data_IF_836345645443
#
_entry.id   IF_836345645443
#
_cell.length_a   1.000
_cell.length_b   1.000
_cell.length_c   1.000
_cell.angle_alpha   90.00
_cell.angle_beta   90.00
_cell.angle_gamma   90.00
#
_symmetry.space_group_name_H-M   'P 1'
#
loop_
_entity.id
_entity.type
_entity.pdbx_description
1 polymer ?
#
# COMPACT_ATOMS: atom_id res chain seq x y z
N UNK A 1 -46.37 90.10 24.56
CA UNK A 1 -45.15 90.28 24.57
C UNK A 1 -45.20 90.73 25.86
N UNK A 2 -44.87 89.83 27.22
CA UNK A 2 -44.84 89.94 28.53
C UNK A 2 -43.58 89.80 28.98
N UNK A 3 -42.52 88.88 28.28
CA UNK A 3 -40.91 89.12 29.11
C UNK A 3 -39.81 90.06 28.36
N UNK A 4 -38.94 90.36 29.67
CA UNK A 4 -38.08 91.36 29.47
C UNK A 4 -37.39 91.09 28.10
N UNK A 5 -37.42 92.05 27.04
CA UNK A 5 -36.77 91.95 25.79
C UNK A 5 -37.46 91.12 24.98
N UNK A 6 -39.02 90.70 25.45
CA UNK A 6 -39.56 89.56 24.49
C UNK A 6 -40.15 89.98 23.48
N UNK A 7 -40.05 89.60 22.36
CA UNK A 7 -40.52 89.98 20.72
C UNK A 7 -41.72 88.89 20.27
N UNK A 8 -42.99 89.37 20.34
CA UNK A 8 -44.06 89.13 19.22
C UNK A 8 -44.34 90.06 18.45
N UNK A 9 -43.93 89.18 16.47
CA UNK A 9 -43.88 90.41 15.38
C UNK A 9 -44.57 90.46 14.87
N UNK A 10 -45.47 89.56 15.12
CA UNK A 10 -47.23 89.58 14.36
C UNK A 10 -48.10 88.17 14.89
N UNK A 11 -49.43 87.97 14.10
CA UNK A 11 -50.22 86.91 14.22
C UNK A 11 -51.32 87.07 15.08
N UNK A 12 -51.80 85.74 15.52
CA UNK A 12 -53.15 85.69 16.22
C UNK A 12 -52.91 85.36 17.12
N UNK A 13 -53.20 85.85 19.11
CA UNK A 13 -52.90 84.89 19.48
C UNK A 13 -51.76 84.26 20.35
N UNK A 14 -50.70 84.90 19.92
CA UNK A 14 -49.09 84.21 20.42
C UNK A 14 -48.86 85.21 21.31
N UNK A 15 -47.87 84.29 22.57
CA UNK A 15 -47.20 84.74 23.19
C UNK A 15 -46.07 84.67 23.48
N UNK A 16 -45.12 85.76 24.13
CA UNK A 16 -44.02 85.54 24.12
C UNK A 16 -43.73 86.22 25.68
N UNK A 17 -43.53 85.20 26.58
CA UNK A 17 -43.54 85.33 28.02
C UNK A 17 -42.14 85.15 28.96
N UNK A 18 -41.52 84.71 28.21
CA UNK A 18 -39.76 84.21 29.16
C UNK A 18 -38.94 85.73 28.71
N UNK A 19 -37.75 85.72 29.16
CA UNK A 19 -37.14 86.97 29.02
C UNK A 19 -36.18 86.67 27.83
N UNK A 20 -35.97 87.73 26.88
CA UNK A 20 -35.61 87.70 25.40
C UNK A 20 -36.46 86.44 25.08
N UNK A 21 -37.59 86.07 24.93
CA UNK A 21 -38.15 85.52 24.00
C UNK A 21 -38.55 85.57 23.13
N UNK A 22 -38.95 85.00 21.58
CA UNK A 22 -39.17 85.38 20.63
C UNK A 22 -40.22 84.68 19.96
N UNK A 23 -41.47 85.05 19.49
CA UNK A 23 -42.25 84.11 18.71
C UNK A 23 -42.26 85.35 16.95
N UNK A 24 -42.09 84.65 16.25
CA UNK A 24 -41.58 85.64 15.05
C UNK A 24 -42.94 85.94 14.27
N UNK A 25 -44.06 85.18 14.49
CA UNK A 25 -45.89 85.04 13.39
C UNK A 25 -46.25 83.81 13.99
N UNK A 26 -47.58 83.56 13.25
CA UNK A 26 -48.35 82.68 13.02
C UNK A 26 -49.69 82.73 14.27
N UNK A 27 -50.60 81.55 14.64
CA UNK A 27 -51.48 81.66 15.89
C UNK A 27 -51.02 80.51 16.65
N UNK A 28 -51.53 80.78 17.56
CA UNK A 28 -51.70 80.41 19.11
C UNK A 28 -50.19 79.84 19.61
N UNK A 29 -49.09 80.66 19.16
CA UNK A 29 -47.51 80.06 19.70
C UNK A 29 -47.05 80.64 20.56
N UNK A 30 -46.55 79.50 21.78
CA UNK A 30 -46.26 80.26 22.91
C UNK A 30 -44.53 79.91 23.29
N UNK A 31 -43.83 80.72 23.59
CA UNK A 31 -42.60 80.82 24.60
C UNK A 31 -42.44 81.76 25.24
N UNK A 32 -42.11 80.69 26.45
CA UNK A 32 -42.68 80.90 27.66
C UNK A 32 -41.08 80.66 28.27
N UNK A 33 -40.53 80.28 27.49
CA UNK A 33 -38.71 79.83 28.88
C UNK A 33 -37.90 80.90 28.17
N UNK A 34 -36.46 81.35 29.29
CA UNK A 34 -35.85 82.17 28.77
C UNK A 34 -35.61 82.20 27.30
N UNK A 35 -34.80 83.01 26.90
CA UNK A 35 -34.37 82.88 25.67
C UNK A 35 -35.44 81.56 24.62
N UNK A 36 -36.17 81.34 25.09
CA UNK A 36 -36.52 80.46 23.61
C UNK A 36 -37.45 81.13 22.76
N UNK A 37 -37.79 80.22 21.56
CA UNK A 37 -37.81 80.66 19.98
C UNK A 37 -39.01 79.97 19.76
N UNK A 38 -40.02 80.69 19.05
CA UNK A 38 -40.76 80.31 18.08
C UNK A 38 -40.89 81.04 16.40
N UNK A 39 -40.41 79.98 16.07
CA UNK A 39 -40.47 81.00 14.94
C UNK A 39 -41.75 81.48 13.21
N UNK A 40 -42.52 80.78 13.84
CA UNK A 40 -44.04 80.73 13.46
C UNK A 40 -44.86 79.36 13.69
N UNK A 41 -45.74 79.24 12.33
CA UNK A 41 -46.67 78.16 12.70
C UNK A 41 -47.46 77.91 13.50
N UNK A 42 -48.77 77.23 13.95
CA UNK A 42 -49.92 77.22 14.48
C UNK A 42 -49.77 76.33 15.84
N UNK A 43 -50.17 76.42 17.13
CA UNK A 43 -50.09 76.17 18.10
C UNK A 43 -48.82 75.55 19.00
N UNK A 44 -47.49 75.75 18.04
CA UNK A 44 -46.70 75.58 18.86
C UNK A 44 -45.81 75.99 19.82
N UNK A 45 -45.44 75.44 20.94
CA UNK A 45 -45.35 75.70 22.50
C UNK A 45 -43.53 75.82 22.72
N UNK A 46 -42.70 76.41 23.31
CA UNK A 46 -41.40 76.40 23.50
C UNK A 46 -41.18 76.71 24.98
N UNK A 47 -40.97 75.75 25.76
CA UNK A 47 -41.59 76.31 27.04
C UNK A 47 -40.62 76.29 28.41
N UNK A 48 -39.44 76.39 28.04
CA UNK A 48 -38.41 76.15 29.19
C UNK A 48 -36.91 76.72 28.63
N UNK A 49 -36.39 76.85 29.35
CA UNK A 49 -34.82 78.11 28.84
C UNK A 49 -33.79 77.31 27.50
N UNK A 50 -34.15 78.48 26.86
CA UNK A 50 -33.25 77.70 25.41
C UNK A 50 -34.05 76.64 24.60
N UNK A 51 -35.04 76.58 25.07
CA UNK A 51 -36.10 75.77 24.29
C UNK A 51 -36.27 76.05 22.68
N UNK A 52 -36.80 75.77 21.83
CA UNK A 52 -36.83 75.98 19.77
C UNK A 52 -37.71 75.49 19.45
N UNK A 53 -38.45 76.51 18.45
CA UNK A 53 -39.25 75.23 17.90
C UNK A 53 -39.74 76.25 16.58
N UNK A 54 -38.44 75.60 15.56
CA UNK A 54 -38.45 76.76 14.06
C UNK A 54 -40.38 76.38 13.19
N UNK A 55 -41.08 75.71 13.58
CA UNK A 55 -42.54 75.59 13.20
C UNK A 55 -43.27 75.29 13.19
N UNK A 56 -44.29 74.72 12.26
CA UNK A 56 -45.44 73.60 12.25
C UNK A 56 -46.45 73.55 13.07
N UNK A 57 -46.72 72.78 13.33
CA UNK A 57 -48.49 72.64 13.73
C UNK A 57 -48.24 71.29 15.09
N UNK A 58 -48.77 72.11 16.71
CA UNK A 58 -49.10 71.81 17.58
C UNK A 58 -47.21 71.02 18.04
N UNK A 59 -46.29 71.62 17.94
CA UNK A 59 -45.10 70.87 18.17
C UNK A 59 -44.52 71.66 19.93
N UNK A 60 -44.00 70.95 20.54
CA UNK A 60 -43.74 71.26 21.78
C UNK A 60 -42.44 70.35 22.26
N UNK A 61 -41.35 72.03 23.00
CA UNK A 61 -40.23 71.60 23.51
C UNK A 61 -39.65 72.45 24.40
N UNK A 62 -39.94 71.69 25.27
CA UNK A 62 -40.45 71.79 26.94
C UNK A 62 -39.28 71.33 27.97
N UNK A 63 -38.08 70.40 26.89
CA UNK A 63 -36.99 70.68 28.19
C UNK A 63 -36.07 71.87 27.81
N UNK A 64 -35.04 71.47 28.76
CA UNK A 64 -33.96 72.50 28.76
C UNK A 64 -33.08 72.63 27.37
N UNK A 65 -32.96 73.64 26.98
CA UNK A 65 -32.53 73.44 25.67
C UNK A 65 -32.68 72.52 24.29
N UNK A 66 -33.53 71.63 24.57
CA UNK A 66 -34.46 71.25 24.01
C UNK A 66 -35.24 71.72 22.38
N UNK A 67 -34.59 71.26 21.07
CA UNK A 67 -35.25 71.62 19.68
C UNK A 67 -36.34 70.65 19.18
N UNK A 68 -37.59 71.38 18.55
CA UNK A 68 -38.17 70.84 17.83
C UNK A 68 -38.39 71.26 16.20
N UNK A 69 -37.49 70.92 15.34
CA UNK A 69 -37.56 71.24 14.30
C UNK A 69 -38.36 71.32 13.11
N UNK A 70 -39.88 71.19 13.54
CA UNK A 70 -41.01 71.71 12.60
C UNK A 70 -41.64 70.21 12.31
N UNK A 71 -42.60 70.17 11.78
CA UNK A 71 -43.78 69.04 11.12
C UNK A 71 -44.59 69.45 11.88
N UNK A 72 -45.56 68.31 12.45
CA UNK A 72 -46.76 67.68 13.33
C UNK A 72 -46.67 66.82 14.66
N UNK A 73 -47.34 67.81 15.62
CA UNK A 73 -47.16 66.96 16.94
C UNK A 73 -45.94 66.66 17.42
N UNK A 74 -44.80 67.10 17.29
CA UNK A 74 -43.73 66.46 17.94
C UNK A 74 -43.49 67.05 19.22
N UNK A 75 -42.81 66.38 20.03
CA UNK A 75 -42.09 66.95 21.39
C UNK A 75 -40.82 66.53 21.98
N UNK A 76 -40.14 67.38 22.26
CA UNK A 76 -39.12 67.27 22.54
C UNK A 76 -38.77 67.86 24.64
N UNK A 77 -39.35 67.28 25.20
CA UNK A 77 -39.67 66.82 26.44
C UNK A 77 -38.64 66.67 27.63
N UNK A 78 -37.24 65.94 26.68
CA UNK A 78 -35.73 65.88 27.10
C UNK A 78 -34.85 66.88 27.58
N UNK A 79 -33.95 67.37 28.37
CA UNK A 79 -33.26 68.20 28.03
C UNK A 79 -31.93 67.49 27.56
N UNK A 80 -31.76 68.63 26.90
CA UNK A 80 -31.09 68.43 25.53
C UNK A 80 -31.18 67.97 24.55
N UNK A 81 -32.74 67.40 24.37
CA UNK A 81 -33.67 66.85 23.31
C UNK A 81 -33.89 67.10 21.99
N UNK A 82 -33.52 65.93 21.01
CA UNK A 82 -33.91 66.67 19.52
C UNK A 82 -35.28 65.78 18.98
N UNK A 83 -36.56 66.49 18.44
CA UNK A 83 -37.64 66.09 17.69
C UNK A 83 -38.23 66.78 16.37
N UNK A 84 -38.35 65.51 15.62
CA UNK A 84 -38.63 66.13 14.15
C UNK A 84 -39.59 65.29 13.16
N UNK A 85 -40.51 65.88 12.69
CA UNK A 85 -41.30 64.94 11.63
C UNK A 85 -42.83 65.33 11.98
N UNK A 86 -43.37 63.62 11.96
CA UNK A 86 -44.41 64.08 12.90
C UNK A 86 -45.00 62.95 14.32
N UNK A 87 -45.37 63.20 15.12
CA UNK A 87 -45.43 62.38 16.30
C UNK A 87 -44.21 62.19 16.65
N UNK A 88 -43.11 62.61 16.82
CA UNK A 88 -41.56 62.29 17.26
C UNK A 88 -41.81 62.48 18.50
N UNK A 89 -41.53 61.89 19.56
CA UNK A 89 -41.31 62.23 21.09
C UNK A 89 -40.21 61.87 22.02
N UNK A 90 -39.47 62.98 21.87
CA UNK A 90 -38.16 62.80 22.31
C UNK A 90 -37.85 62.77 24.20
N UNK A 91 -38.81 62.53 24.70
CA UNK A 91 -38.72 62.03 26.16
C UNK A 91 -37.92 62.47 27.42
N UNK A 92 -36.79 61.94 27.11
CA UNK A 92 -35.76 61.24 27.57
C UNK A 92 -34.42 62.38 27.43
N UNK A 93 -33.64 62.58 28.26
CA UNK A 93 -32.11 63.26 27.82
C UNK A 93 -31.59 63.20 26.64
N UNK A 94 -30.97 64.14 26.34
CA UNK A 94 -30.24 64.09 25.15
C UNK A 94 -30.75 62.99 23.66
N UNK A 95 -32.29 62.50 23.76
CA UNK A 95 -32.89 61.77 23.05
C UNK A 95 -33.41 62.76 21.61
N UNK A 96 -32.82 61.61 20.61
CA UNK A 96 -33.41 62.46 19.05
C UNK A 96 -33.80 61.67 18.74
N UNK A 97 -35.12 62.25 17.91
CA UNK A 97 -36.81 61.22 17.43
C UNK A 97 -36.72 61.55 16.65
N UNK A 98 -36.75 60.95 15.40
CA UNK A 98 -37.04 61.45 13.96
C UNK A 98 -38.36 60.28 13.48
N UNK A 99 -39.35 60.77 13.16
CA UNK A 99 -40.19 60.23 12.95
C UNK A 99 -41.29 60.66 11.13
N UNK A 100 -41.69 59.53 10.86
CA UNK A 100 -41.99 59.90 9.39
C UNK A 100 -43.29 60.42 9.59
N UNK A 101 -44.45 60.39 8.52
CA UNK A 101 -45.28 60.69 8.26
C UNK A 101 -47.02 59.85 8.81
N UNK A 102 -46.37 58.52 9.66
CA UNK A 102 -46.99 57.88 10.11
C UNK A 102 -47.80 58.37 11.05
N UNK A 103 -49.35 58.43 11.10
CA UNK A 103 -49.98 58.74 12.58
C UNK A 103 -49.90 58.15 13.52
N UNK A 104 -48.84 57.69 14.12
CA UNK A 104 -48.52 56.98 15.51
C UNK A 104 -47.55 58.03 16.14
N UNK A 105 -47.52 57.05 17.62
CA UNK A 105 -46.26 58.09 18.58
C UNK A 105 -45.38 57.55 18.19
N UNK A 106 -44.35 57.78 18.27
CA UNK A 106 -42.67 57.41 18.09
C UNK A 106 -41.59 57.86 19.16
N UNK A 107 -41.63 57.27 20.34
CA UNK A 107 -41.57 57.41 21.15
C UNK A 107 -39.51 57.16 22.27
N UNK A 108 -39.03 57.94 22.37
CA UNK A 108 -37.44 57.81 23.68
C UNK A 108 -38.00 56.69 24.73
N UNK A 109 -37.45 55.61 24.71
CA UNK A 109 -37.42 54.71 25.91
C UNK A 109 -36.35 54.84 26.72
N UNK A 110 -35.05 56.08 26.60
CA UNK A 110 -34.22 56.20 27.99
C UNK A 110 -33.78 57.35 27.26
N UNK A 111 -33.01 57.68 28.30
CA UNK A 111 -31.88 58.56 27.74
C UNK A 111 -31.17 58.52 26.81
N UNK A 112 -30.25 59.30 25.33
CA UNK A 112 -28.79 59.29 24.99
C UNK A 112 -29.64 58.25 23.51
N UNK A 113 -30.29 58.38 23.29
CA UNK A 113 -31.03 57.29 22.27
C UNK A 113 -31.06 58.44 20.73
N UNK A 114 -30.65 57.63 19.67
CA UNK A 114 -31.34 58.72 18.85
C UNK A 114 -32.08 57.39 17.99
N UNK A 115 -33.47 57.71 17.34
CA UNK A 115 -34.32 56.82 17.07
C UNK A 115 -34.68 57.66 15.65
N UNK A 116 -35.03 56.51 14.58
CA UNK A 116 -35.54 56.82 13.21
C UNK A 116 -36.69 56.40 13.03
N UNK A 117 -37.64 56.74 12.74
CA UNK A 117 -38.68 55.63 12.16
C UNK A 117 -38.74 55.98 10.59
N UNK A 118 -38.64 55.53 9.74
CA UNK A 118 -38.57 55.74 8.40
C UNK A 118 -39.48 54.62 7.79
N UNK A 119 -40.30 54.75 7.39
CA UNK A 119 -41.18 53.64 6.72
C UNK A 119 -40.46 53.38 4.97
N UNK A 120 -39.93 54.72 4.38
CA UNK A 120 -39.60 53.96 2.90
C UNK A 120 -37.68 53.65 3.28
N UNK A 121 -37.10 53.42 4.55
CA UNK A 121 -35.92 53.03 4.61
C UNK A 121 -34.61 54.14 4.79
N UNK A 122 -33.48 53.87 5.56
CA UNK A 122 -32.22 54.68 6.14
C UNK A 122 -31.42 54.89 4.75
N UNK A 123 -30.88 55.88 4.22
CA UNK A 123 -30.13 55.17 2.74
C UNK A 123 -28.86 56.66 3.70
N UNK A 124 -27.69 55.48 3.36
CA UNK A 124 -26.70 56.39 4.09
C UNK A 124 -25.25 56.55 2.55
N UNK A 125 -25.67 57.81 1.83
CA UNK A 125 -25.02 58.09 0.49
C UNK A 125 -25.89 57.53 -0.55
N UNK A 126 -27.23 57.05 -0.18
CA UNK A 126 -28.07 56.11 -0.67
C UNK A 126 -28.97 57.05 -0.70
N UNK A 127 -30.33 57.69 -2.11
CA UNK A 127 -31.59 58.48 -2.41
C UNK A 127 -32.58 57.65 -2.28
N UNK A 128 -32.30 56.30 -2.33
CA UNK A 128 -33.66 55.15 -2.48
C UNK A 128 -32.99 53.70 -1.76
N UNK A 129 -33.17 53.87 -0.59
CA UNK A 129 -32.72 53.02 0.43
C UNK A 129 -33.32 51.63 -0.22
N UNK A 130 -33.08 50.34 -0.69
CA UNK A 130 -34.12 49.52 -0.67
C UNK A 130 -34.39 48.48 0.69
N UNK A 131 -33.47 48.80 1.36
CA UNK A 131 -33.67 48.49 2.74
C UNK A 131 -33.71 49.11 3.85
N UNK A 132 -34.20 48.40 5.07
CA UNK A 132 -34.30 49.37 6.24
C UNK A 132 -33.73 50.07 6.49
N UNK A 133 -32.03 49.53 6.49
CA UNK A 133 -31.02 50.37 6.62
C UNK A 133 -30.05 50.20 5.11
N UNK A 134 -29.80 51.01 4.29
CA UNK A 134 -28.95 50.54 3.13
C UNK A 134 -27.79 51.95 3.15
N UNK A 135 -26.65 51.63 2.91
CA UNK A 135 -25.32 51.91 3.10
C UNK A 135 -24.79 52.23 1.48
N UNK A 136 -24.21 53.02 0.84
CA UNK A 136 -23.51 53.38 -0.45
C UNK A 136 -22.18 53.30 -0.12
N UNK A 137 -21.69 52.28 0.55
CA UNK A 137 -20.27 51.92 0.54
C UNK A 137 -20.15 50.77 1.77
N UNK A 138 -18.72 51.04 2.51
CA UNK A 138 -18.38 49.78 3.67
C UNK A 138 -19.11 50.46 4.89
N UNK A 139 -19.54 49.29 5.70
CA UNK A 139 -20.06 49.03 6.59
C UNK A 139 -18.92 48.37 7.50
N UNK A 140 -18.01 49.51 8.52
CA UNK A 140 -17.41 48.79 9.68
C UNK A 140 -17.92 48.96 11.12
N UNK A 141 -18.02 47.70 11.73
CA UNK A 141 -18.60 47.98 13.07
C UNK A 141 -17.35 46.87 13.67
N UNK A 142 -16.87 47.45 15.43
CA UNK A 142 -16.19 46.73 16.25
C UNK A 142 -16.44 45.62 16.36
N UNK A 143 -18.09 45.11 16.52
CA UNK A 143 -18.73 44.14 17.20
C UNK A 143 -20.16 43.72 16.61
N UNK A 144 -20.73 42.73 16.24
CA UNK A 144 -22.00 42.61 15.93
C UNK A 144 -22.35 41.52 16.99
N UNK A 145 -23.33 41.69 17.82
CA UNK A 145 -23.87 40.91 18.73
C UNK A 145 -25.22 39.67 18.05
N UNK A 146 -24.90 38.00 18.54
CA UNK A 146 -25.40 37.01 17.86
C UNK A 146 -25.11 36.09 17.44
N UNK A 147 -25.44 35.41 16.70
CA UNK A 147 -24.70 33.94 16.18
C UNK A 147 -24.32 33.98 14.97
N UNK A 148 -24.47 35.01 13.97
CA UNK A 148 -23.74 35.63 12.50
C UNK A 148 -24.93 34.71 11.80
N UNK A 149 -25.80 33.87 12.04
CA UNK A 149 -26.96 32.68 11.17
C UNK A 149 -26.89 34.02 9.96
N UNK A 150 -27.40 35.42 10.44
CA UNK A 150 -28.27 36.29 9.95
C UNK A 150 -27.37 37.25 8.74
N UNK A 151 -25.64 37.60 8.96
CA UNK A 151 -24.64 37.96 8.03
C UNK A 151 -24.78 37.04 6.74
N UNK A 152 -25.76 36.86 6.06
CA UNK A 152 -25.88 36.15 4.86
C UNK A 152 -25.12 36.83 3.86
N UNK A 153 -23.85 36.94 3.06
CA UNK A 153 -23.58 37.44 2.14
C UNK A 153 -22.07 38.37 2.28
N UNK A 154 -22.06 37.78 3.88
CA UNK A 154 -20.36 38.57 4.34
C UNK A 154 -19.38 37.08 3.77
N UNK A 155 -18.99 37.50 3.00
CA UNK A 155 -18.09 36.48 2.56
C UNK A 155 -16.92 35.86 4.22
N UNK A 156 -17.08 35.00 4.47
CA UNK A 156 -16.37 33.85 5.50
C UNK A 156 -15.52 33.36 4.61
N UNK A 157 -14.35 33.94 4.77
CA UNK A 157 -13.04 32.96 4.31
C UNK A 157 -12.93 31.74 5.14
N UNK A 158 -13.69 31.10 4.97
CA UNK A 158 -13.51 29.76 5.87
C UNK A 158 -12.48 28.93 4.99
N UNK A 159 -11.66 29.01 4.37
CA UNK A 159 -10.44 27.94 4.00
C UNK A 159 -10.35 27.36 4.91
N UNK A 160 -11.17 26.07 4.34
CA UNK A 160 -10.72 24.30 4.90
C UNK A 160 -9.72 24.00 4.43
N UNK A 161 -8.72 23.69 5.62
CA UNK A 161 -7.43 23.07 5.68
C UNK A 161 -7.60 21.54 6.22
N UNK A 162 -6.69 21.00 5.02
CA UNK A 162 -6.56 19.33 5.60
C UNK A 162 -5.14 19.30 5.63
N UNK A 163 -4.88 18.80 6.97
CA UNK A 163 -3.43 18.56 7.07
C UNK A 163 -2.94 17.08 7.95
N UNK A 164 -2.73 15.88 7.37
CA UNK A 164 -3.05 14.63 7.91
C UNK A 164 -4.23 14.14 8.36
N UNK A 165 -4.70 14.20 9.16
CA UNK A 165 -5.98 13.57 9.80
C UNK A 165 -6.68 14.76 10.45
N UNK A 166 -6.03 15.96 10.35
CA UNK A 166 -6.88 17.78 10.90
C UNK A 166 -7.58 18.20 9.82
N UNK A 167 -8.77 18.30 10.17
CA UNK A 167 -9.46 19.51 9.25
C UNK A 167 -9.54 20.64 10.00
N UNK A 168 -8.67 21.65 9.70
CA UNK A 168 -8.66 23.17 10.36
C UNK A 168 -9.88 23.82 9.59
N UNK A 169 -10.73 24.41 10.02
CA UNK A 169 -11.26 25.80 9.81
C UNK A 169 -10.88 26.72 9.84
N UNK A 170 -9.94 28.20 8.90
CA UNK A 170 -9.91 29.30 9.13
C UNK A 170 -10.60 29.99 10.20
N UNK A 171 -10.07 30.97 11.15
CA UNK A 171 -10.52 31.46 12.54
C UNK A 171 -11.68 30.42 13.24
N UNK A 172 -11.78 29.12 12.89
CA UNK A 172 -12.39 28.18 13.68
C UNK A 172 -11.73 26.97 14.29
N UNK A 173 -12.39 26.04 14.58
CA UNK A 173 -12.10 24.82 15.74
C UNK A 173 -11.40 24.19 14.45
N UNK A 174 -10.43 23.00 14.76
CA UNK A 174 -9.58 22.31 14.31
C UNK A 174 -10.57 20.83 14.70
N UNK A 175 -11.38 20.08 13.75
CA UNK A 175 -11.82 18.86 13.52
C UNK A 175 -10.56 17.80 13.42
N UNK A 176 -10.38 16.98 14.70
CA UNK A 176 -9.03 15.50 14.57
C UNK A 176 -10.37 14.68 14.10
N UNK A 177 -9.88 14.16 13.05
CA UNK A 177 -10.26 13.75 11.94
C UNK A 177 -9.84 11.27 11.85
N UNK A 178 -8.42 11.62 13.01
CA UNK A 178 -7.57 10.39 13.20
C UNK A 178 -8.89 9.23 13.63
N UNK A 179 -10.13 9.38 14.25
CA UNK A 179 -11.05 8.10 14.67
C UNK A 179 -12.36 7.88 13.18
N UNK A 180 -11.40 8.25 12.16
CA UNK A 180 -12.94 8.37 11.27
C UNK A 180 -12.20 7.20 10.10
N UNK A 181 -10.81 7.56 9.97
CA UNK A 181 -9.61 6.41 9.51
C UNK A 181 -9.31 4.86 10.03
N UNK A 182 -10.66 4.51 10.92
CA UNK A 182 -9.62 2.92 11.64
C UNK A 182 -9.77 1.53 10.72
N UNK A 183 -9.98 1.77 9.64
CA UNK A 183 -9.79 0.89 8.48
C UNK A 183 -8.06 0.71 8.49
N UNK A 184 -8.01 0.35 9.37
CA UNK A 184 -6.45 -0.46 9.63
C UNK A 184 -6.69 -1.67 8.60
N UNK A 185 -7.49 -2.59 7.85
CA UNK A 185 -7.12 -3.86 7.08
C UNK A 185 -5.98 -3.78 6.14
N UNK A 186 -4.35 -3.68 7.11
CA UNK A 186 -3.64 -4.31 6.42
C UNK A 186 -3.82 -5.75 5.90
N UNK A 187 -3.91 -5.73 4.62
CA UNK A 187 -4.47 -7.62 4.43
C UNK A 187 -3.22 -8.22 4.42
N UNK A 188 -2.50 -8.40 5.90
CA UNK A 188 -1.46 -9.16 5.63
C UNK A 188 -1.67 -10.56 5.71
N UNK A 189 -1.20 -11.06 3.89
CA UNK A 189 -1.66 -12.63 4.34
C UNK A 189 0.12 -13.51 5.09
N UNK A 190 -0.76 -14.27 6.09
CA UNK A 190 0.42 -15.10 6.79
C UNK A 190 -0.02 -16.21 6.58
N UNK A 191 1.37 -17.64 6.64
CA UNK A 191 0.93 -19.14 6.03
C UNK A 191 1.61 -19.45 7.17
N UNK A 192 0.96 -20.15 8.20
CA UNK A 192 1.63 -20.89 9.25
C UNK A 192 1.38 -22.68 9.13
N UNK A 193 1.82 -23.46 8.91
CA UNK A 193 1.65 -24.77 8.70
C UNK A 193 0.46 -24.85 7.45
N UNK A 194 -0.65 -25.45 6.96
CA UNK A 194 -1.30 -25.18 6.21
C UNK A 194 -2.64 -24.44 6.21
N UNK A 195 -1.98 -23.57 7.00
CA UNK A 195 -3.38 -22.18 7.08
C UNK A 195 -3.07 -21.64 6.64
N UNK A 196 -3.55 -20.97 5.61
CA UNK A 196 -3.28 -19.03 4.76
C UNK A 196 -4.47 -18.63 5.87
N UNK A 197 -4.09 -17.27 6.45
CA UNK A 197 -5.04 -16.38 7.17
C UNK A 197 -4.73 -14.56 6.81
N UNK A 198 -5.42 -13.89 6.40
CA UNK A 198 -5.67 -12.74 6.45
C UNK A 198 -5.68 -12.30 8.09
N UNK A 199 -4.49 -11.22 8.09
CA UNK A 199 -5.17 -10.14 9.39
C UNK A 199 -6.50 -9.78 9.46
N UNK A 200 -6.98 -10.29 10.96
CA UNK A 200 -8.28 -9.88 11.26
C UNK A 200 -9.71 -10.39 10.32
N UNK A 201 -9.04 -11.40 9.29
CA UNK A 201 -9.60 -11.91 8.93
C UNK A 201 -10.03 -13.63 9.02
N UNK A 202 -10.91 -14.27 8.05
CA UNK A 202 -10.72 -15.62 8.25
C UNK A 202 -9.50 -16.26 7.73
N UNK A 203 -9.49 -17.59 8.29
CA UNK A 203 -8.37 -18.41 7.90
C UNK A 203 -8.54 -19.55 7.27
N UNK A 204 -8.30 -19.97 6.02
CA UNK A 204 -8.38 -21.30 5.00
C UNK A 204 -7.27 -22.29 5.27
N UNK A 205 -7.89 -23.25 5.44
CA UNK A 205 -7.06 -24.27 5.56
C UNK A 205 -7.12 -25.40 4.29
N UNK A 206 -5.49 -24.83 4.12
CA UNK A 206 -5.11 -25.42 2.97
C UNK A 206 -4.75 -27.21 2.74
N UNK A 207 -5.15 -27.63 3.95
CA UNK A 207 -4.59 -28.92 4.54
C UNK A 207 -5.20 -30.37 3.36
N UNK A 208 -6.27 -30.33 2.74
CA UNK A 208 -7.22 -30.73 2.14
C UNK A 208 -6.69 -30.37 0.12
N UNK A 209 -5.75 -29.16 0.00
CA UNK A 209 -5.55 -29.38 -1.12
C UNK A 209 -4.34 -30.60 -1.39
N UNK A 210 -4.34 -30.89 -2.76
CA UNK A 210 -3.41 -32.74 -2.58
C UNK A 210 -1.85 -31.02 -3.04
N UNK A 211 -1.18 -31.82 -2.13
CA UNK A 211 0.02 -30.94 -2.07
C UNK A 211 0.66 -31.51 -3.26
N UNK A 212 1.51 -30.67 -4.11
CA UNK A 212 2.02 -30.83 -5.08
C UNK A 212 3.45 -32.21 -4.70
N UNK A 213 3.70 -33.23 -5.25
CA UNK A 213 5.03 -34.40 -4.88
C UNK A 213 5.96 -33.67 -5.14
N UNK A 214 6.30 -32.44 -5.49
CA UNK A 214 6.84 -32.19 -6.22
C UNK A 214 7.89 -30.75 -5.87
N UNK A 215 8.26 -31.15 -4.54
CA UNK A 215 10.31 -30.19 -4.26
C UNK A 215 11.08 -30.01 -4.60
N UNK A 216 11.85 -29.79 -3.97
CA UNK A 216 13.55 -29.80 -4.84
C UNK A 216 14.03 -31.25 -4.55
N UNK A 217 14.05 -32.10 -5.33
CA UNK A 217 14.64 -33.31 -4.63
C UNK A 217 16.15 -33.65 -5.70
N UNK A 218 16.77 -33.84 -4.52
CA UNK A 218 17.99 -34.41 -4.73
C UNK A 218 17.27 -36.30 -4.53
N UNK A 219 17.66 -36.83 -5.95
CA UNK A 219 17.33 -37.68 -5.69
C UNK A 219 17.95 -38.99 -4.66
N UNK A 220 17.83 -39.07 -3.55
CA UNK A 220 18.35 -39.76 -2.73
C UNK A 220 18.50 -41.22 -2.91
N UNK A 221 17.36 -41.61 -3.43
CA UNK A 221 16.95 -43.19 -3.88
C UNK A 221 16.84 -43.28 -5.09
N UNK A 222 16.83 -44.50 -5.78
CA UNK A 222 16.32 -45.08 -7.02
C UNK A 222 14.81 -44.77 -7.74
N UNK A 223 14.97 -43.83 -9.07
CA UNK A 223 13.46 -43.55 -9.48
C UNK A 223 12.79 -45.11 -10.56
N UNK A 224 11.81 -45.30 -9.88
CA UNK A 224 11.63 -46.53 -10.34
C UNK A 224 10.18 -46.29 -11.10
N UNK A 225 10.61 -46.65 -12.81
CA UNK A 225 10.06 -46.49 -14.06
C UNK A 225 9.36 -47.80 -14.51
N UNK A 226 8.00 -48.43 -14.14
CA UNK A 226 7.97 -49.39 -14.42
C UNK A 226 8.32 -50.99 -14.39
N UNK A 227 9.38 -50.81 -13.74
CA UNK A 227 10.50 -52.13 -13.44
C UNK A 227 11.53 -51.72 -14.18
N UNK A 228 12.07 -50.45 -14.61
CA UNK A 228 13.48 -49.89 -14.87
C UNK A 228 14.24 -49.01 -13.79
N UNK A 229 14.99 -49.14 -13.25
CA UNK A 229 15.32 -48.39 -12.14
C UNK A 229 16.52 -47.15 -12.39
N UNK A 230 16.65 -45.79 -12.19
CA UNK A 230 17.48 -44.92 -12.58
C UNK A 230 18.23 -44.77 -10.83
N UNK A 231 19.87 -44.68 -11.02
CA UNK A 231 20.18 -44.52 -9.47
C UNK A 231 20.87 -42.88 -9.56
N UNK A 232 20.49 -42.77 -8.59
CA UNK A 232 21.08 -41.23 -8.27
C UNK A 232 22.20 -40.63 -7.93
N UNK A 233 22.82 -41.17 -8.83
CA UNK A 233 24.37 -40.77 -8.66
C UNK A 233 25.13 -39.71 -10.13
N UNK A 234 24.39 -40.15 -11.59
CA UNK A 234 24.39 -38.76 -12.23
C UNK A 234 25.19 -39.53 -13.64
N UNK A 235 25.21 -40.98 -13.46
CA UNK A 235 26.23 -41.23 -14.48
C UNK A 235 25.47 -42.56 -15.77
N UNK A 236 25.72 -42.98 -16.83
CA UNK A 236 25.27 -43.63 -17.49
C UNK A 236 25.34 -45.04 -17.51
N UNK A 237 25.84 -45.76 -16.24
CA UNK A 237 25.97 -46.98 -15.56
C UNK A 237 24.62 -46.94 -15.17
N UNK A 238 23.53 -48.05 -15.41
CA UNK A 238 22.59 -48.36 -14.97
C UNK A 238 22.71 -50.03 -14.96
N UNK A 239 21.48 -50.74 -13.94
CA UNK A 239 21.00 -51.82 -14.13
C UNK A 239 19.66 -52.17 -15.50
N UNK A 240 19.56 -52.82 -15.83
CA UNK A 240 18.43 -52.90 -17.34
C UNK A 240 18.09 -54.67 -16.75
N UNK A 241 16.62 -55.04 -16.69
CA UNK A 241 16.43 -55.91 -16.49
C UNK A 241 14.94 -56.47 -17.97
N UNK A 242 15.20 -57.43 -18.13
CA UNK A 242 14.22 -57.80 -19.48
C UNK A 242 13.33 -58.66 -18.98
N UNK A 243 11.68 -58.52 -19.53
CA UNK A 243 11.14 -59.58 -19.08
C UNK A 243 11.19 -60.88 -19.17
N UNK A 244 12.55 -61.51 -19.81
CA UNK A 244 12.95 -63.21 -19.81
C UNK A 244 13.50 -63.24 -18.38
N UNK A 245 14.04 -62.33 -17.70
CA UNK A 245 14.65 -62.34 -16.16
C UNK A 245 16.19 -61.99 -16.82
N UNK A 246 16.36 -61.35 -17.47
CA UNK A 246 18.19 -60.94 -17.81
C UNK A 246 18.34 -60.09 -17.14
N UNK A 247 19.69 -59.65 -16.93
CA UNK A 247 19.84 -58.01 -15.73
C UNK A 247 21.35 -57.71 -17.01
N UNK A 248 21.70 -56.57 -16.97
CA UNK A 248 23.07 -55.64 -18.35
C UNK A 248 23.13 -54.94 -17.64
N UNK A 249 24.41 -55.09 -17.39
CA UNK A 249 25.15 -53.75 -16.58
C UNK A 249 26.05 -53.41 -17.76
N UNK A 250 25.77 -52.46 -18.20
CA UNK A 250 26.63 -51.25 -19.38
C UNK A 250 26.92 -52.56 -20.19
N UNK A 251 25.83 -53.00 -21.12
CA UNK A 251 26.01 -53.73 -22.66
C UNK A 251 24.33 -53.74 -23.50
N UNK A 252 25.32 -53.66 -24.80
CA UNK A 252 24.11 -53.59 -26.26
C UNK A 252 24.36 -54.71 -26.67
N UNK A 253 24.63 -56.26 -26.49
CA UNK A 253 24.79 -57.14 -27.14
C UNK A 253 23.28 -58.40 -26.87
N UNK A 254 22.53 -59.07 -27.46
CA UNK A 254 21.28 -59.99 -27.41
C UNK A 254 22.03 -61.26 -26.92
N UNK A 255 22.99 -61.74 -26.75
CA UNK A 255 23.64 -62.86 -26.88
C UNK A 255 24.69 -63.38 -25.45
N UNK A 256 24.43 -62.92 -24.43
CA UNK A 256 24.70 -63.14 -23.43
C UNK A 256 25.61 -62.04 -21.99
N UNK A 257 24.24 -62.85 -20.95
CA UNK A 257 23.52 -62.80 -19.51
C UNK A 257 24.52 -61.83 -18.46
N UNK A 258 25.82 -61.76 -18.63
CA UNK A 258 26.53 -61.50 -17.53
C UNK A 258 28.40 -60.99 -18.31
N UNK A 259 28.90 -59.59 -18.37
CA UNK A 259 30.14 -59.08 -18.81
C UNK A 259 30.87 -58.27 -17.99
N UNK A 260 32.10 -58.80 -16.97
CA UNK A 260 32.53 -57.91 -15.92
C UNK A 260 33.66 -57.33 -16.37
N UNK A 261 34.41 -56.34 -16.12
CA UNK A 261 35.98 -56.09 -16.94
C UNK A 261 36.69 -55.63 -15.42
N UNK A 262 37.72 -56.60 -15.68
CA UNK A 262 38.78 -55.96 -14.42
C UNK A 262 40.02 -55.29 -15.30
N UNK A 263 40.27 -54.43 -14.48
CA UNK A 263 41.68 -53.29 -14.24
C UNK A 263 43.06 -54.04 -13.81
N UNK A 264 43.85 -54.62 -14.59
CA UNK A 264 45.27 -54.66 -14.43
C UNK A 264 46.01 -56.02 -13.99
N UNK A 265 45.40 -56.91 -13.31
CA UNK A 265 46.02 -58.37 -13.01
C UNK A 265 45.32 -59.59 -14.41
N UNK A 266 44.71 -59.46 -15.19
CA UNK A 266 44.19 -59.60 -16.26
C UNK A 266 43.77 -61.33 -16.58
N UNK A 267 43.80 -62.01 -15.40
CA UNK A 267 43.16 -62.90 -15.43
C UNK A 267 41.19 -62.72 -15.35
N UNK A 268 40.39 -62.67 -16.77
CA UNK A 268 39.13 -62.19 -16.39
C UNK A 268 38.33 -63.54 -16.89
N UNK A 269 37.45 -64.47 -16.47
CA UNK A 269 36.86 -65.58 -17.12
C UNK A 269 35.69 -64.87 -18.42
N UNK A 270 36.37 -64.61 -19.50
CA UNK A 270 35.86 -64.76 -21.05
C UNK A 270 35.27 -66.02 -21.11
N UNK A 271 34.12 -66.41 -20.91
CA UNK A 271 33.68 -67.37 -21.88
C UNK A 271 33.48 -67.08 -23.02
N UNK A 272 33.92 -67.44 -24.01
CA UNK A 272 33.77 -67.31 -25.84
C UNK A 272 33.15 -68.54 -26.16
N UNK A 273 31.76 -69.14 -26.31
CA UNK A 273 31.58 -70.23 -27.09
C UNK A 273 31.07 -69.72 -28.71
N UNK A 274 31.68 -70.32 -29.41
CA UNK A 274 31.47 -70.38 -30.95
C UNK A 274 31.58 -71.62 -31.41
N UNK A 275 30.65 -72.44 -31.76
CA UNK A 275 30.22 -73.71 -32.43
C UNK A 275 30.28 -74.71 -31.20
N UNK A 276 29.28 -75.73 -31.48
CA UNK A 276 28.97 -76.40 -30.40
C UNK A 276 29.59 -77.67 -29.11
N UNK A 277 31.15 -77.67 -30.02
CA UNK A 277 31.87 -78.42 -29.19
C UNK A 277 33.13 -77.95 -28.61
N UNK A 278 33.82 -76.71 -28.68
CA UNK A 278 35.13 -76.64 -28.43
C UNK A 278 34.95 -75.05 -27.58
N UNK A 279 35.96 -75.28 -26.40
CA UNK A 279 35.80 -74.06 -25.47
C UNK A 279 37.06 -74.17 -24.94
N UNK A 280 37.24 -72.59 -24.71
CA UNK A 280 38.51 -72.25 -24.15
C UNK A 280 38.45 -72.25 -22.88
N UNK A 281 39.31 -72.92 -21.97
CA UNK A 281 38.84 -72.21 -20.57
C UNK A 281 40.58 -72.30 -19.96
N UNK A 282 40.48 -71.06 -18.59
CA UNK A 282 41.16 -71.06 -18.00
C UNK A 282 40.90 -72.05 -17.15
N UNK A 283 42.18 -73.62 -16.45
CA UNK A 283 42.28 -74.24 -15.30
C UNK A 283 43.14 -73.71 -14.43
N UNK A 284 42.63 -72.74 -13.31
CA UNK A 284 43.89 -72.30 -12.71
C UNK A 284 44.39 -71.15 -12.84
N UNK A 285 45.46 -70.77 -12.04
CA UNK A 285 45.93 -69.52 -12.02
C UNK A 285 47.24 -69.04 -13.17
N UNK A 286 47.43 -69.95 -13.55
CA UNK A 286 48.63 -70.10 -15.04
C UNK A 286 48.74 -71.24 -15.93
N UNK A 287 47.11 -71.56 -16.37
CA UNK A 287 46.94 -72.81 -16.91
C UNK A 287 45.69 -72.34 -18.35
N UNK A 288 46.17 -72.67 -19.28
CA UNK A 288 45.19 -71.95 -21.07
C UNK A 288 45.06 -73.36 -21.68
N UNK A 289 43.78 -73.76 -21.55
CA UNK A 289 43.20 -75.08 -22.19
C UNK A 289 42.14 -75.13 -23.26
N UNK A 290 42.17 -75.76 -24.57
CA UNK A 290 41.36 -75.89 -25.48
C UNK A 290 40.60 -77.34 -25.41
N UNK A 291 39.20 -77.28 -24.92
CA UNK A 291 38.57 -78.83 -24.91
C UNK A 291 37.46 -78.58 -25.42
N UNK A 292 36.95 -79.61 -25.85
CA UNK A 292 35.71 -80.32 -26.27
C UNK A 292 34.55 -79.98 -25.14
N UNK A 293 33.63 -79.44 -25.16
CA UNK A 293 32.26 -79.43 -24.36
C UNK A 293 31.76 -80.45 -24.40
N UNK A 294 31.90 -81.42 -25.47
CA UNK A 294 30.79 -82.48 -25.21
C UNK A 294 31.34 -83.63 -25.17
N UNK A 295 33.17 -83.82 -25.61
CA UNK A 295 33.71 -85.31 -25.34
C UNK A 295 34.74 -85.07 -23.99
N UNK A 296 35.20 -83.81 -23.97
CA UNK A 296 35.95 -83.37 -22.58
C UNK A 296 37.71 -83.68 -23.26
N UNK A 297 37.43 -83.93 -24.41
CA UNK A 297 39.12 -83.98 -25.27
C UNK A 297 39.99 -82.57 -25.21
N UNK A 298 41.20 -82.95 -24.69
CA UNK A 298 42.04 -81.92 -25.10
C UNK A 298 42.61 -81.78 -26.39
N UNK A 299 43.00 -80.80 -26.86
CA UNK A 299 44.06 -80.43 -28.17
C UNK A 299 44.99 -79.49 -28.22
N UNK A 300 45.14 -78.84 -26.64
CA UNK A 300 45.91 -78.07 -26.49
C UNK A 300 45.61 -78.08 -24.71
N UNK A 301 47.43 -78.21 -23.97
CA UNK A 301 47.25 -77.77 -22.76
C UNK A 301 48.57 -76.86 -22.82
N UNK A 302 48.64 -76.01 -21.91
CA UNK A 302 49.80 -75.06 -21.84
C UNK A 302 49.73 -75.03 -20.15
N UNK A 303 51.02 -75.27 -19.53
CA UNK A 303 51.15 -75.17 -17.89
C UNK A 303 52.60 -74.16 -17.98
N UNK A 304 52.67 -72.81 -17.19
CA UNK A 304 53.95 -71.80 -17.31
C UNK A 304 54.33 -71.95 -16.19
N UNK A 305 53.89 -72.75 -15.07
CA UNK A 305 54.81 -72.39 -13.85
C UNK A 305 56.26 -73.23 -13.97
N UNK A 306 57.20 -72.42 -14.64
CA UNK A 306 58.49 -73.58 -14.51
C UNK A 306 59.02 -73.68 -16.03
N UNK A 307 58.14 -74.47 -16.64
CA UNK A 307 58.45 -75.50 -17.72
C UNK A 307 57.43 -75.21 -18.62
N UNK A 308 57.48 -74.88 -19.75
CA UNK A 308 56.07 -75.38 -20.98
C UNK A 308 56.21 -77.10 -20.96
N UNK A 309 54.85 -77.88 -20.81
CA UNK A 309 54.89 -79.16 -20.96
C UNK A 309 53.73 -79.03 -22.51
N UNK A 310 54.34 -79.73 -23.11
CA UNK A 310 53.33 -80.23 -24.37
C UNK A 310 53.30 -81.47 -24.04
N UNK A 311 51.67 -81.68 -24.14
CA UNK A 311 51.50 -83.39 -23.78
C UNK A 311 50.63 -83.52 -24.56
N UNK A 312 50.32 -84.82 -25.13
CA UNK A 312 49.57 -85.75 -26.48
C UNK A 312 48.11 -85.41 -25.66
N UNK A 313 47.22 -85.67 -26.86
CA UNK A 313 45.41 -85.82 -26.69
C UNK A 313 44.74 -86.23 -25.53
N UNK A 314 45.46 -87.25 -24.44
CA UNK A 314 44.77 -87.71 -23.57
C UNK A 314 45.99 -87.22 -21.89
N UNK A 315 46.34 -86.59 -22.26
CA UNK A 315 47.08 -85.61 -21.25
C UNK A 315 47.99 -86.67 -20.10
N UNK A 316 48.45 -87.35 -20.49
CA UNK A 316 49.13 -88.59 -19.76
C UNK A 316 50.39 -88.43 -19.89
N UNK A 317 51.01 -88.11 -21.41
CA UNK A 317 52.17 -88.41 -21.45
C UNK A 317 52.72 -86.97 -22.28
N UNK A 318 53.79 -86.46 -21.57
CA UNK A 318 55.00 -85.46 -22.22
C UNK A 318 55.12 -85.35 -23.35
N UNK A 319 54.53 -85.05 -24.13
CA UNK A 319 55.61 -85.11 -25.64
C UNK A 319 56.63 -84.32 -25.53
N UNK A 320 57.00 -82.90 -24.79
CA UNK A 320 58.33 -81.96 -24.77
C UNK A 320 57.93 -81.21 -23.57
N UNK A 321 59.13 -81.54 -23.01
CA UNK A 321 59.02 -80.23 -22.12
C UNK A 321 60.37 -79.56 -22.26
N UNK A 322 59.71 -78.31 -22.19
CA UNK A 322 60.88 -76.95 -21.94
C UNK A 322 60.97 -75.95 -21.12
N UNK A 323 62.30 -76.45 -20.27
CA UNK A 323 62.70 -75.87 -19.26
C UNK A 323 63.02 -74.28 -19.28
N UNK A 324 62.16 -73.66 -18.57
CA UNK A 324 62.48 -71.94 -19.12
C UNK A 324 63.43 -71.41 -18.22
N UNK A 325 64.34 -72.06 -17.14
CA UNK A 325 65.42 -71.76 -16.62
C UNK A 325 66.85 -72.13 -17.16
N UNK A 326 66.51 -73.39 -17.46
CA UNK A 326 67.55 -74.16 -18.31
C UNK A 326 67.87 -73.96 -19.51
N UNK A 327 66.57 -73.81 -20.22
CA UNK A 327 66.67 -73.64 -21.49
C UNK A 327 67.06 -75.09 -22.31
N UNK A 328 67.05 -76.09 -21.30
CA UNK A 328 67.25 -77.84 -21.84
C UNK A 328 65.81 -77.94 -22.25
N UNK A 329 66.06 -78.89 -23.61
CA UNK A 329 64.71 -80.05 -24.00
C UNK A 329 65.08 -80.72 -23.28
N UNK A 330 63.62 -81.29 -22.46
CA UNK A 330 63.55 -82.66 -22.07
C UNK A 330 62.46 -83.16 -22.21
N UNK A 331 63.01 -84.35 -23.60
CA UNK A 331 62.07 -84.81 -24.37
C UNK A 331 62.39 -86.42 -23.71
N UNK A 332 61.68 -86.57 -22.36
CA UNK A 332 61.16 -88.33 -21.78
C UNK A 332 60.48 -88.78 -22.08
N UNK A 333 60.18 -89.83 -22.72
CA UNK A 333 59.55 -91.06 -23.28
C UNK A 333 59.06 -90.75 -24.81
N UNK A 334 60.03 -90.65 -25.76
CA UNK A 334 60.15 -91.03 -26.54
C UNK A 334 60.52 -92.65 -26.68
N UNK A 335 59.38 -93.29 -26.77
CA UNK A 335 59.51 -94.58 -27.51
C UNK A 335 59.42 -94.94 -29.29
N UNK A 336 60.42 -94.71 -30.26
CA UNK A 336 61.44 -94.67 -30.17
C UNK A 336 62.50 -93.97 -31.25
N UNK A 337 63.36 -93.19 -31.73
CA UNK A 337 64.42 -92.71 -32.56
C UNK A 337 63.59 -91.25 -33.50
N UNK A 338 63.26 -90.44 -32.44
CA UNK A 338 63.30 -88.95 -33.22
C UNK A 338 64.26 -88.75 -34.01
N UNK A 339 64.11 -88.81 -35.62
CA UNK A 339 64.29 -88.33 -36.90
C UNK A 339 64.66 -87.16 -36.83
N UNK A 340 65.96 -86.00 -36.74
CA UNK A 340 65.60 -84.76 -36.55
C UNK A 340 67.00 -84.50 -37.98
N UNK A 341 66.29 -84.06 -38.82
CA UNK A 341 67.04 -84.36 -40.32
C UNK A 341 68.41 -85.16 -40.33
N UNK A 342 68.33 -86.01 -40.07
CA UNK A 342 69.56 -87.31 -40.46
C UNK A 342 70.33 -87.23 -39.12
N UNK A 343 70.11 -86.78 -37.95
CA UNK A 343 70.38 -87.30 -36.51
C UNK A 343 69.28 -87.94 -35.79
N UNK A 344 69.48 -89.57 -34.96
CA UNK A 344 68.50 -90.13 -34.46
C UNK A 344 68.37 -90.06 -32.91
N UNK A 345 67.57 -89.88 -32.14
CA UNK A 345 67.59 -89.55 -30.58
C UNK A 345 66.68 -90.59 -30.27
N UNK A 346 67.19 -91.84 -29.56
CA UNK A 346 66.51 -92.89 -29.14
C UNK A 346 67.33 -93.17 -27.17
N UNK A 347 66.02 -94.03 -26.79
CA UNK A 347 66.56 -94.16 -24.98
C UNK A 347 65.84 -95.31 -24.81
N UNK A 348 66.47 -96.53 -24.05
CA UNK A 348 65.75 -97.72 -23.86
C UNK A 348 65.16 -98.14 -22.79
N UNK A 349 65.11 -96.94 -21.91
CA UNK A 349 63.42 -97.63 -20.62
C UNK A 349 63.80 -97.52 -19.69
N UNK A 350 65.71 -97.85 -18.92
CA UNK A 350 65.83 -98.56 -18.22
C UNK A 350 67.01 -97.11 -17.45
N UNK A 351 66.32 -96.05 -17.67
CA UNK A 351 66.68 -94.64 -16.87
C UNK A 351 68.80 -94.65 -17.37
N UNK A 352 68.53 -94.82 -18.15
CA UNK A 352 70.12 -94.35 -18.52
C UNK A 352 70.31 -93.42 -19.66
N UNK A 353 71.42 -92.51 -19.48
CA UNK A 353 70.85 -91.12 -20.32
C UNK A 353 71.63 -91.43 -21.96
N UNK A 354 71.46 -90.73 -22.83
CA UNK A 354 71.19 -90.64 -24.11
C UNK A 354 72.57 -91.03 -24.46
N UNK A 355 72.96 -91.88 -25.61
CA UNK A 355 74.36 -92.23 -26.12
C UNK A 355 74.18 -91.86 -27.68
N UNK A 356 75.01 -91.11 -27.84
CA UNK A 356 75.24 -91.26 -29.67
C UNK A 356 76.16 -92.11 -29.90
N UNK A 357 76.17 -92.80 -30.60
CA UNK A 357 76.99 -94.21 -31.79
C UNK A 357 76.85 -93.48 -33.10
N UNK A 358 77.66 -93.57 -33.50
CA UNK A 358 78.24 -92.84 -34.75
C UNK A 358 78.91 -93.90 -35.53
N UNK A 359 78.56 -94.90 -36.58
CA UNK A 359 79.01 -95.67 -37.49
C UNK A 359 77.81 -95.91 -38.95
N UNK A 360 78.62 -95.11 -39.89
CA UNK A 360 77.27 -95.60 -41.06
C UNK A 360 76.32 -94.78 -41.03
#
# INVERSE_FOLDING_TARGET
ASGMRSIVAGGYGSTASGDLSTVSGGSANTASGVNSIVSGGSFNYAGNSGSAVIGGHQNTASGFYSAVAGGEDNEAAGIRSFAAGRRAKANHDGAFVWADNTNSDFISTAPQQFLIRASGGVGVNKNNPASALDVNGTVTATAFAGDGSALSGIPDDQTLGLSGTTLSIEDGNSVDLSGIDTDTDDQTLNLSGTTLSIEDGNSVDLSTLPGDNLGSHIADQNINLNGNYLSGDGGNEGVLVYPDGNVRINSNSSDARLEIPSSGDGTTFLKFTHTSSWVFEQEGIHQLRLRNANTGNKRFFVDVSGSTIFRNEDGTQTAAEIDHNTGSILATNFVGAVNLNGNYLSGDGDNEGVFVDAAG
#
